data_IF_923092765709
#
_entry.id   IF_923092765709
#
_cell.length_a   1.000
_cell.length_b   1.000
_cell.length_c   1.000
_cell.angle_alpha   90.00
_cell.angle_beta   90.00
_cell.angle_gamma   90.00
#
_symmetry.space_group_name_H-M   'P 1'
#
loop_
_entity.id
_entity.type
_entity.pdbx_description
1 polymer ?
#
# COMPACT_ATOMS: atom_id res chain seq x y z
N UNK A 1 10.85 7.16 -16.27
CA UNK A 1 9.49 7.05 -16.58
C UNK A 1 9.11 5.70 -14.96
N UNK A 2 8.70 7.61 -13.91
CA UNK A 2 8.92 6.89 -12.26
C UNK A 2 6.96 7.43 -12.48
N UNK A 3 5.90 7.22 -12.78
CA UNK A 3 4.74 7.75 -13.03
C UNK A 3 4.25 8.31 -11.70
N UNK A 4 4.63 7.44 -10.40
CA UNK A 4 3.84 7.84 -9.27
C UNK A 4 5.13 7.39 -8.15
N UNK A 5 6.28 8.04 -8.00
CA UNK A 5 7.03 7.72 -7.22
C UNK A 5 6.62 8.29 -6.16
N UNK A 6 5.87 9.98 -6.15
CA UNK A 6 5.88 10.73 -5.20
C UNK A 6 4.15 10.64 -4.73
N UNK A 7 4.09 9.35 -4.13
CA UNK A 7 3.02 8.96 -3.43
C UNK A 7 3.62 9.05 -1.49
N UNK A 8 2.60 9.68 -0.69
CA UNK A 8 3.06 9.43 0.53
C UNK A 8 3.62 7.79 0.67
N UNK A 9 2.89 6.76 0.25
CA UNK A 9 2.93 5.86 0.60
C UNK A 9 5.08 5.00 0.39
N UNK A 10 5.01 5.80 -0.54
CA UNK A 10 6.94 5.80 -0.75
C UNK A 10 8.19 6.85 -0.68
N UNK A 11 7.53 7.90 0.81
CA UNK A 11 7.97 8.75 1.45
C UNK A 11 9.59 8.36 1.80
N UNK A 12 10.18 6.49 1.82
CA UNK A 12 10.95 6.23 2.90
C UNK A 12 12.04 6.05 1.59
N UNK A 13 11.62 5.80 0.30
CA UNK A 13 12.60 5.21 -0.92
C UNK A 13 13.21 6.62 -1.57
N UNK A 14 12.72 7.58 -1.40
CA UNK A 14 13.52 8.90 -2.05
C UNK A 14 14.72 8.74 -2.75
N UNK A 15 15.88 8.53 -1.45
CA UNK A 15 17.09 8.76 -1.64
C UNK A 15 17.81 7.36 -2.97
N UNK A 16 16.82 6.75 -2.84
CA UNK A 16 17.73 5.54 -3.94
C UNK A 16 17.09 5.67 -5.50
N UNK A 17 15.78 6.58 -4.73
CA UNK A 17 14.79 7.17 -6.57
C UNK A 17 15.51 7.97 -7.28
N UNK A 18 16.40 8.99 -5.99
CA UNK A 18 17.33 10.25 -6.68
C UNK A 18 18.12 9.36 -7.46
N UNK A 19 18.73 8.49 -7.00
CA UNK A 19 19.75 8.16 -7.47
C UNK A 19 19.45 7.07 -8.62
N UNK A 20 18.83 6.79 -8.70
CA UNK A 20 18.25 5.89 -10.49
C UNK A 20 18.15 7.27 -11.25
N UNK A 21 17.42 8.57 -10.97
CA UNK A 21 16.94 9.40 -11.72
C UNK A 21 18.23 10.27 -12.45
N UNK A 22 19.61 10.06 -11.04
CA UNK A 22 20.94 10.50 -11.68
C UNK A 22 21.35 9.42 -12.16
N UNK A 23 21.38 8.65 -12.26
CA UNK A 23 21.76 7.24 -13.11
C UNK A 23 21.14 7.47 -14.16
N UNK A 24 19.86 7.85 -14.74
CA UNK A 24 19.08 8.12 -15.79
C UNK A 24 19.59 8.87 -16.36
N UNK A 25 20.01 10.08 -16.00
CA UNK A 25 20.55 11.61 -16.47
C UNK A 25 21.77 11.53 -17.29
N UNK A 26 22.57 10.22 -16.81
CA UNK A 26 23.88 9.87 -17.81
C UNK A 26 23.66 9.60 -19.14
N UNK A 27 22.62 9.41 -19.42
CA UNK A 27 22.37 9.21 -20.86
C UNK A 27 21.32 7.79 -21.19
N UNK A 28 20.41 8.73 -22.39
CA UNK A 28 19.47 7.12 -23.16
C UNK A 28 20.19 5.78 -22.94
N UNK A 29 21.72 5.82 -24.09
CA UNK A 29 22.52 4.78 -24.39
C UNK A 29 22.59 3.76 -23.15
N UNK A 30 23.72 4.55 -22.37
CA UNK A 30 23.86 3.91 -20.48
C UNK A 30 22.87 3.56 -19.93
N UNK A 31 21.40 3.84 -20.14
CA UNK A 31 20.02 3.18 -19.35
C UNK A 31 20.38 2.04 -19.97
N UNK A 32 19.69 2.34 -21.51
CA UNK A 32 19.24 1.25 -22.35
C UNK A 32 20.03 -0.70 -22.55
N UNK A 33 21.13 -0.43 -22.28
CA UNK A 33 22.20 -1.24 -21.90
C UNK A 33 22.40 -2.00 -20.61
N UNK A 34 21.96 -1.09 -19.77
CA UNK A 34 21.52 -1.86 -18.44
C UNK A 34 22.39 -1.16 -17.43
N UNK A 35 23.23 -0.01 -17.40
CA UNK A 35 24.22 0.58 -16.67
C UNK A 35 23.73 1.05 -15.09
N UNK A 36 22.29 1.14 -15.51
CA UNK A 36 21.38 1.18 -13.73
C UNK A 36 20.63 0.35 -13.19
N UNK A 37 21.10 -1.07 -13.69
CA UNK A 37 20.54 -2.36 -13.08
C UNK A 37 20.83 -2.40 -11.67
N UNK A 38 22.00 -2.26 -11.06
CA UNK A 38 21.86 -2.38 -9.91
C UNK A 38 21.06 -1.56 -8.63
N UNK A 39 20.47 -0.13 -9.30
CA UNK A 39 20.03 0.83 -8.63
C UNK A 39 18.63 0.86 -8.59
N UNK A 40 18.50 0.42 -9.91
CA UNK A 40 16.58 -0.87 -10.13
C UNK A 40 16.78 -1.48 -9.34
N UNK A 41 17.70 -2.22 -9.20
CA UNK A 41 16.84 -3.52 -8.21
C UNK A 41 16.84 -2.79 -6.53
N UNK A 42 17.63 -2.11 -6.30
CA UNK A 42 17.70 -1.55 -4.75
C UNK A 42 15.87 -0.92 -5.03
N UNK A 43 16.14 -0.11 -6.02
CA UNK A 43 14.38 0.47 -6.09
C UNK A 43 13.21 -0.30 -5.80
N UNK A 44 13.41 -1.33 -6.46
CA UNK A 44 12.13 -2.07 -6.52
C UNK A 44 12.15 -3.04 -5.11
N UNK A 45 13.32 -3.36 -4.39
CA UNK A 45 13.19 -3.75 -2.96
C UNK A 45 12.67 -2.90 -2.16
N UNK A 46 13.05 -1.66 -2.25
CA UNK A 46 12.77 -0.45 -1.53
C UNK A 46 11.09 -0.34 -1.59
N UNK A 47 10.29 -0.52 -2.97
CA UNK A 47 9.20 -0.26 -3.02
C UNK A 47 8.54 -1.64 -2.91
N UNK A 48 8.87 -2.77 -2.98
CA UNK A 48 8.57 -3.94 -2.76
C UNK A 48 7.86 -4.00 -1.15
N UNK A 49 9.22 -3.54 -0.08
CA UNK A 49 9.15 -3.63 1.05
C UNK A 49 8.10 -2.58 1.32
N UNK A 50 7.69 -1.34 1.19
CA UNK A 50 6.49 -0.73 1.14
C UNK A 50 4.97 -0.91 0.95
N UNK A 51 5.30 -1.52 -0.74
CA UNK A 51 4.00 -2.28 -0.68
C UNK A 51 4.04 -3.80 0.32
N UNK A 52 4.73 -4.22 0.58
CA UNK A 52 4.17 -5.20 1.45
C UNK A 52 3.74 -4.76 2.87
N UNK A 53 4.26 -3.67 3.48
CA UNK A 53 4.08 -3.38 4.28
C UNK A 53 2.02 -2.39 4.58
N UNK A 54 2.03 -1.85 3.50
CA UNK A 54 1.03 -1.49 3.02
C UNK A 54 -0.35 -2.31 2.76
N UNK A 55 0.53 -3.42 2.40
CA UNK A 55 -0.45 -5.40 2.38
C UNK A 55 -0.97 -5.04 3.88
N UNK A 56 0.01 -5.68 4.83
CA UNK A 56 -0.14 -6.04 6.21
C UNK A 56 -1.35 -5.28 6.75
N UNK A 57 -1.30 -3.90 6.63
CA UNK A 57 -2.12 -2.85 7.42
C UNK A 57 -3.65 -3.32 6.78
N UNK A 58 -3.88 -3.27 5.37
CA UNK A 58 -4.82 -3.54 4.90
C UNK A 58 -5.48 -5.07 4.83
N UNK A 59 -4.86 -5.68 5.31
CA UNK A 59 -5.43 -7.62 5.66
C UNK A 59 -5.84 -6.93 7.45
N UNK A 60 -4.90 -6.48 7.99
CA UNK A 60 -5.08 -5.98 9.22
C UNK A 60 -6.61 -5.76 9.49
N UNK A 61 -6.84 -4.41 9.20
CA UNK A 61 -8.10 -3.46 8.89
C UNK A 61 -9.19 -4.12 8.05
N UNK A 62 -8.78 -5.35 7.66
CA UNK A 62 -9.94 -6.07 6.76
C UNK A 62 -10.57 -7.27 7.68
N UNK A 63 -9.40 -8.03 8.74
CA UNK A 63 -9.88 -8.77 9.80
C UNK A 63 -10.62 -8.26 10.99
N UNK A 64 -10.22 -6.72 11.11
CA UNK A 64 -10.97 -6.11 12.21
C UNK A 64 -11.96 -5.88 11.71
N UNK A 65 -12.66 -5.79 10.47
CA UNK A 65 -13.78 -5.43 10.02
C UNK A 65 -14.41 -6.61 10.05
N UNK A 66 -14.24 -7.61 9.33
CA UNK A 66 -15.07 -8.62 9.48
C UNK A 66 -15.57 -9.15 10.81
N UNK A 67 -14.46 -9.43 11.82
CA UNK A 67 -14.86 -9.92 13.04
C UNK A 67 -16.22 -8.67 13.86
N UNK A 68 -15.74 -7.23 13.47
CA UNK A 68 -17.14 -6.51 13.51
C UNK A 68 -18.37 -6.64 13.16
N UNK A 69 -18.18 -7.44 11.83
CA UNK A 69 -19.43 -7.57 11.24
C UNK A 69 -20.03 -9.18 11.64
N UNK A 70 -19.18 -9.63 12.08
CA UNK A 70 -19.40 -11.58 12.43
C UNK A 70 -19.90 -11.42 13.78
N UNK A 71 -19.85 -10.07 14.94
CA UNK A 71 -20.06 -9.89 15.59
C UNK A 71 -22.01 -9.65 15.99
N UNK A 72 -21.34 -8.80 14.90
CA UNK A 72 -23.43 -7.78 14.62
C UNK A 72 -24.23 -8.80 13.98
N UNK A 73 -23.52 -10.15 13.55
CA UNK A 73 -24.32 -10.87 12.56
C UNK A 73 -24.76 -12.26 13.78
N UNK A 74 -23.91 -12.27 15.00
CA UNK A 74 -24.31 -13.28 15.66
C UNK A 74 -25.29 -12.53 16.53
N UNK A 75 -25.26 -11.59 17.46
CA UNK A 75 -26.09 -10.92 17.81
C UNK A 75 -27.58 -10.80 17.39
N UNK A 76 -27.50 -10.43 15.93
CA UNK A 76 -29.41 -10.51 15.21
C UNK A 76 -29.20 -12.00 15.30
N UNK A 77 -28.41 -13.03 15.14
CA UNK A 77 -28.69 -14.50 15.33
C UNK A 77 -29.95 -15.18 16.79
N UNK A 78 -29.48 -14.20 17.69
CA UNK A 78 -29.65 -14.22 19.08
C UNK A 78 -31.06 -13.57 19.02
N UNK A 79 -31.43 -12.84 18.55
CA UNK A 79 -32.61 -11.47 17.98
C UNK A 79 -32.25 -10.44 18.87
N UNK A 80 -31.27 -10.29 19.02
CA UNK A 80 -30.51 -8.71 19.10
C UNK A 80 -30.27 -8.13 17.68
N UNK A 81 -31.65 -7.14 17.60
CA UNK A 81 -31.64 -6.02 16.47
C UNK A 81 -31.11 -4.66 16.72
N UNK A 82 -30.71 -4.49 17.86
CA UNK A 82 -30.17 -3.02 18.52
C UNK A 82 -29.43 -2.49 17.19
N UNK A 83 -28.31 -2.79 16.86
CA UNK A 83 -27.15 -2.34 15.56
C UNK A 83 -27.95 -2.28 14.50
N UNK A 84 -29.28 -2.57 13.96
CA UNK A 84 -29.83 -2.08 12.83
C UNK A 84 -31.14 -1.37 13.21
N UNK A 85 -31.35 -1.15 14.53
CA UNK A 85 -32.15 0.09 14.58
C UNK A 85 -31.35 1.34 14.79
N UNK A 86 -30.34 1.00 15.22
CA UNK A 86 -29.11 2.15 15.02
C UNK A 86 -28.55 2.93 13.70
N UNK A 87 -28.55 1.93 12.82
CA UNK A 87 -28.05 2.20 11.83
C UNK A 87 -29.45 2.80 10.76
N UNK A 88 -30.85 2.56 11.24
CA UNK A 88 -31.87 2.45 10.63
C UNK A 88 -32.35 4.58 11.13
N UNK A 89 -31.77 4.61 12.65
CA UNK A 89 -32.35 5.58 13.19
C UNK A 89 -31.26 6.70 12.58
N UNK A 90 -30.01 6.69 12.28
CA UNK A 90 -28.99 7.31 11.89
C UNK A 90 -29.21 8.56 10.56
N UNK A 91 -30.60 8.54 10.34
CA UNK A 91 -31.54 9.30 9.24
C UNK A 91 -31.60 10.40 9.79
#
# INVERSE_FOLDING_TARGET
>A
MHSHLHTQDNVGCEEIMNALDECHARGFLYKAVGGCNDIKREVNKCLSGARAQKSGKNRETGLQRRQRIEAVWAKMDEGDYTALEEFTKRK
#
